data_IF_892003659930
#
_entry.id   IF_892003659930
#
_cell.length_a   1.000
_cell.length_b   1.000
_cell.length_c   1.000
_cell.angle_alpha   90.00
_cell.angle_beta   90.00
_cell.angle_gamma   90.00
#
_symmetry.space_group_name_H-M   'P 1'
#
loop_
_entity.id
_entity.type
_entity.pdbx_description
1 polymer ?
#
# COMPACT_ATOMS: atom_id res chain seq x y z
N UNK A 1 10.99 23.56 -3.82
CA UNK A 1 11.39 22.42 -3.55
C UNK A 1 10.99 21.74 -1.79
N UNK A 2 9.41 21.35 -1.95
CA UNK A 2 9.38 20.77 -0.70
C UNK A 2 9.75 19.51 -0.71
N UNK A 3 10.73 19.03 0.04
CA UNK A 3 11.30 17.80 0.43
C UNK A 3 9.92 16.99 1.08
N UNK A 4 9.50 15.96 0.34
CA UNK A 4 8.25 14.90 0.84
C UNK A 4 9.12 13.70 1.29
N UNK A 5 9.39 13.63 2.90
CA UNK A 5 10.41 12.88 3.35
C UNK A 5 9.50 11.29 3.08
N UNK A 6 9.95 10.50 2.58
CA UNK A 6 9.19 9.17 2.43
C UNK A 6 10.75 8.01 2.77
N UNK A 7 10.73 8.30 3.86
CA UNK A 7 11.45 7.03 4.79
C UNK A 7 10.27 6.35 5.38
N UNK A 8 10.03 5.04 5.18
CA UNK A 8 9.22 4.05 5.70
C UNK A 8 8.87 4.82 7.46
N UNK A 9 7.45 4.68 6.94
CA UNK A 9 6.65 4.83 8.09
C UNK A 9 6.82 5.45 9.78
N UNK A 10 6.74 6.01 10.23
CA UNK A 10 7.17 6.19 11.67
C UNK A 10 8.05 6.55 12.38
N UNK A 11 9.30 5.58 11.63
CA UNK A 11 10.44 5.51 12.11
C UNK A 11 11.28 7.17 11.54
N UNK A 12 10.81 7.69 10.18
CA UNK A 12 11.40 9.07 9.61
C UNK A 12 10.90 10.20 10.23
N UNK A 13 9.43 9.67 11.37
CA UNK A 13 8.88 10.98 11.79
C UNK A 13 9.92 11.20 12.99
N UNK A 14 10.22 10.29 13.43
CA UNK A 14 11.29 10.10 14.99
C UNK A 14 12.53 10.41 14.99
N UNK A 15 13.35 10.23 13.61
CA UNK A 15 14.13 10.05 13.49
C UNK A 15 15.28 11.96 13.18
N UNK A 16 13.82 13.16 13.83
CA UNK A 16 14.67 14.24 14.04
C UNK A 16 14.10 14.67 15.09
N UNK A 17 13.37 14.31 16.05
CA UNK A 17 13.26 15.37 17.68
C UNK A 17 12.45 13.87 18.97
N UNK A 18 13.41 14.40 20.00
CA UNK A 18 12.48 13.77 21.11
C UNK A 18 11.31 14.27 21.40
N UNK A 19 10.25 14.82 20.85
CA UNK A 19 9.41 15.81 20.91
C UNK A 19 7.86 15.88 20.87
N UNK A 20 7.24 14.88 20.20
CA UNK A 20 5.94 14.01 19.43
C UNK A 20 5.23 13.84 20.07
N UNK A 21 5.27 13.84 21.94
CA UNK A 21 4.34 13.71 22.85
C UNK A 21 3.48 14.78 22.94
N UNK A 22 2.23 14.51 21.97
CA UNK A 22 1.05 15.66 21.83
C UNK A 22 0.69 15.60 20.16
N UNK A 23 1.15 15.96 19.54
CA UNK A 23 1.49 15.98 18.45
C UNK A 23 0.13 15.08 18.03
N UNK A 24 -0.90 16.08 17.02
CA UNK A 24 -1.75 15.64 16.04
C UNK A 24 -1.87 15.17 14.92
N UNK A 25 -1.61 14.25 14.03
CA UNK A 25 -1.42 13.51 12.67
C UNK A 25 -2.67 13.43 12.11
N UNK A 26 -2.48 13.37 10.98
CA UNK A 26 -3.75 13.09 9.89
C UNK A 26 -3.41 12.65 8.78
N UNK A 27 -4.47 11.32 8.31
CA UNK A 27 -4.15 9.70 7.48
C UNK A 27 -5.44 10.23 6.60
N UNK A 28 -5.33 10.53 5.63
CA UNK A 28 -6.17 10.89 4.16
C UNK A 28 -6.25 9.35 3.59
N UNK A 29 -7.66 8.77 3.43
CA UNK A 29 -8.06 7.67 2.97
C UNK A 29 -7.39 8.01 1.09
N UNK A 30 -7.31 6.87 0.84
CA UNK A 30 -6.25 6.71 -0.27
C UNK A 30 -7.12 5.43 -1.46
N UNK A 31 -8.30 4.66 -0.66
CA UNK A 31 -8.87 3.77 -0.98
C UNK A 31 -10.56 3.63 -1.04
N UNK A 32 -11.37 3.49 -1.34
CA UNK A 32 -12.80 3.51 -1.23
C UNK A 32 -13.20 2.33 -1.64
N UNK A 33 -14.54 1.66 -1.56
CA UNK A 33 -15.60 0.92 -1.47
C UNK A 33 -15.96 1.32 -2.92
N UNK A 34 -16.39 0.30 -3.47
CA UNK A 34 -17.15 0.23 -4.81
C UNK A 34 -18.43 0.94 -4.86
N UNK A 35 -18.91 1.41 -5.75
CA UNK A 35 -20.45 2.06 -6.01
C UNK A 35 -21.89 1.02 -5.16
N UNK A 36 -21.94 -0.08 -5.19
CA UNK A 36 -23.00 -1.11 -4.69
C UNK A 36 -22.38 -0.88 -3.01
N UNK A 37 -21.99 -0.01 -2.47
CA UNK A 37 -21.36 0.13 -0.98
C UNK A 37 -20.33 -1.50 -0.14
N UNK A 38 -20.10 -2.36 -1.51
CA UNK A 38 -18.90 -2.85 -0.70
C UNK A 38 -17.44 -2.31 -0.66
N UNK A 39 -16.58 -2.88 -0.14
CA UNK A 39 -14.79 -2.75 -0.11
C UNK A 39 -15.14 -4.09 -0.97
N UNK A 40 -15.05 -5.21 -1.28
CA UNK A 40 -14.60 -6.29 -1.84
C UNK A 40 -13.35 -6.56 -1.77
N UNK A 41 -13.40 -7.16 -0.19
CA UNK A 41 -12.17 -7.23 0.43
C UNK A 41 -10.95 -8.19 -0.61
N UNK A 42 -11.61 -9.59 -1.19
CA UNK A 42 -11.21 -10.42 -1.41
C UNK A 42 -11.49 -10.14 -3.06
N UNK A 43 -11.78 -9.38 -3.74
CA UNK A 43 -11.76 -9.36 -5.19
C UNK A 43 -10.41 -8.52 -5.28
N UNK A 44 -10.23 -9.09 -6.65
CA UNK A 44 -8.43 -8.84 -7.63
C UNK A 44 -8.15 -7.19 -7.70
N UNK A 45 -7.78 -6.49 -7.82
CA UNK A 45 -7.23 -5.10 -8.05
C UNK A 45 -6.84 -5.11 -9.81
N UNK A 46 -7.52 -4.19 -10.74
CA UNK A 46 -6.73 -3.74 -11.62
C UNK A 46 -5.89 -3.50 -11.77
N UNK A 47 -5.03 -2.74 -12.42
CA UNK A 47 -3.64 -2.29 -12.87
C UNK A 47 -3.96 -0.67 -12.61
N UNK A 48 -5.13 -0.32 -13.30
CA UNK A 48 -5.86 1.04 -12.57
C UNK A 48 -5.72 1.62 -11.52
N UNK A 49 -6.73 0.93 -10.88
CA UNK A 49 -6.98 0.60 -9.18
C UNK A 49 -5.52 0.96 -8.53
N UNK A 50 -4.58 -0.11 -8.59
CA UNK A 50 -3.20 0.10 -8.05
C UNK A 50 -2.72 1.60 -8.19
N UNK A 51 -2.06 2.20 -9.59
CA UNK A 51 -2.09 3.33 -9.88
C UNK A 51 -2.65 4.28 -9.82
N UNK A 52 -3.94 4.50 -9.03
CA UNK A 52 -4.46 5.61 -8.39
C UNK A 52 -4.13 5.10 -6.68
N UNK A 53 -4.07 3.70 -5.99
CA UNK A 53 -4.02 3.39 -4.82
C UNK A 53 -2.55 3.65 -4.34
N UNK A 54 -1.40 3.99 -5.54
CA UNK A 54 -0.30 4.41 -5.36
C UNK A 54 0.15 5.56 -5.22
N UNK A 55 -0.24 6.35 -5.96
CA UNK A 55 -0.44 8.12 -5.84
C UNK A 55 -1.15 8.87 -4.90
N UNK A 56 -2.71 8.06 -4.51
CA UNK A 56 -3.23 8.68 -3.65
C UNK A 56 -1.91 8.53 -1.96
N UNK A 57 -2.19 7.03 -2.15
CA UNK A 57 -1.26 6.76 -0.71
C UNK A 57 -0.11 8.11 -0.51
N UNK A 58 0.73 7.96 -1.82
CA UNK A 58 1.62 8.71 -1.71
C UNK A 58 1.49 10.59 -1.60
N UNK A 59 0.36 10.89 -1.66
CA UNK A 59 -0.43 12.28 -1.74
C UNK A 59 0.54 12.88 -2.94
N UNK A 60 0.76 12.52 -3.84
CA UNK A 60 1.24 13.13 -5.32
C UNK A 60 0.42 13.91 -5.96
N UNK A 61 0.68 14.81 -6.45
CA UNK A 61 0.22 15.92 -7.16
C UNK A 61 0.07 15.18 -8.80
N UNK A 62 -1.52 15.35 -9.26
CA UNK A 62 -1.66 14.56 -10.56
C UNK A 62 -0.72 15.27 -11.94
N UNK A 63 -0.30 14.20 -12.48
CA UNK A 63 0.23 14.54 -13.70
C UNK A 63 -0.74 14.30 -14.76
N UNK A 64 -0.81 14.86 -16.04
CA UNK A 64 -1.49 14.55 -17.46
C UNK A 64 -0.99 13.23 -17.95
N UNK A 65 -1.42 12.88 -18.94
CA UNK A 65 -1.14 12.28 -20.22
C UNK A 65 -0.01 10.82 -19.85
N UNK A 66 -1.16 9.67 -19.84
CA UNK A 66 -0.22 8.40 -19.31
C UNK A 66 0.74 8.16 -20.04
N UNK A 67 0.89 8.62 -21.23
CA UNK A 67 2.16 8.44 -21.78
C UNK A 67 2.09 6.39 -22.63
N UNK A 68 0.81 5.57 -22.51
CA UNK A 68 0.61 4.17 -22.77
C UNK A 68 -0.61 4.40 -23.94
N UNK A 69 -0.12 3.86 -25.22
CA UNK A 69 -1.66 3.86 -26.44
C UNK A 69 -2.90 3.04 -26.06
N UNK A 70 -2.87 2.30 -24.93
CA UNK A 70 -3.79 1.74 -24.75
C UNK A 70 -4.67 2.84 -23.47
N UNK A 71 -4.03 3.88 -23.09
CA UNK A 71 -5.37 4.42 -21.96
C UNK A 71 -4.98 5.96 -22.55
N UNK A 72 -6.82 5.94 -22.84
CA UNK A 72 -7.44 6.95 -23.09
C UNK A 72 -7.00 8.25 -22.53
N UNK A 73 -7.00 9.14 -23.06
CA UNK A 73 -7.39 10.52 -22.37
C UNK A 73 -8.15 10.77 -21.11
N UNK A 74 -9.22 10.28 -21.43
CA UNK A 74 -10.59 10.40 -20.83
C UNK A 74 -10.41 8.83 -19.86
N UNK A 75 -9.55 8.77 -19.55
CA UNK A 75 -9.59 7.14 -18.80
C UNK A 75 -9.86 7.74 -17.30
N UNK A 76 -10.62 7.38 -16.66
CA UNK A 76 -10.33 7.79 -15.08
C UNK A 76 -9.33 7.26 -14.52
N UNK A 77 -8.19 6.69 -14.86
CA UNK A 77 -6.89 6.13 -14.28
C UNK A 77 -5.73 7.07 -14.89
N UNK A 78 -6.14 7.28 -16.02
CA UNK A 78 -5.32 8.18 -17.01
C UNK A 78 -4.51 9.13 -15.79
N UNK A 79 -4.41 9.90 -15.15
CA UNK A 79 -3.52 10.78 -14.21
C UNK A 79 -3.18 10.05 -13.50
N UNK A 80 -3.35 9.41 -12.97
CA UNK A 80 -2.73 8.00 -11.77
C UNK A 80 -2.04 7.43 -13.02
N UNK A 81 -2.42 6.36 -13.56
CA UNK A 81 -1.34 5.75 -14.47
C UNK A 81 -0.08 6.90 -14.50
N UNK A 82 -0.37 8.15 -15.51
CA UNK A 82 0.84 9.40 -16.09
C UNK A 82 1.67 9.21 -14.86
N UNK A 83 1.04 10.07 -13.16
CA UNK A 83 2.03 10.39 -12.31
C UNK A 83 2.65 8.95 -11.75
N UNK A 84 1.79 7.65 -11.42
CA UNK A 84 3.22 6.71 -11.24
C UNK A 84 4.30 6.35 -12.13
N UNK A 85 4.08 6.50 -13.25
CA UNK A 85 4.79 6.62 -14.59
C UNK A 85 6.08 7.31 -14.21
N UNK A 86 5.77 8.91 -14.35
CA UNK A 86 6.79 9.89 -13.93
C UNK A 86 7.47 9.43 -12.53
N UNK A 87 6.75 8.97 -11.63
CA UNK A 87 7.35 8.47 -10.63
C UNK A 87 8.56 7.23 -10.27
N UNK A 88 8.43 6.62 -11.66
CA UNK A 88 8.90 5.39 -11.54
C UNK A 88 8.40 4.09 -11.06
N UNK A 89 7.13 4.49 -10.66
CA UNK A 89 6.06 3.63 -9.78
C UNK A 89 6.22 2.54 -10.40
N UNK A 90 5.32 3.03 -12.08
CA UNK A 90 4.81 1.55 -12.76
C UNK A 90 5.44 1.69 -13.97
N UNK A 91 5.63 0.58 -14.85
CA UNK A 91 6.02 0.12 -16.40
C UNK A 91 4.89 -0.41 -16.78
N UNK A 92 4.85 0.02 -18.22
CA UNK A 92 4.40 -0.79 -18.96
C UNK A 92 4.82 -2.19 -19.55
N UNK A 93 4.11 -2.36 -20.27
CA UNK A 93 4.65 -4.10 -21.04
C UNK A 93 5.23 -3.96 -22.18
N UNK A 94 6.00 -4.91 -22.18
CA UNK A 94 7.38 -4.31 -24.16
C UNK A 94 6.49 -4.07 -25.00
N UNK A 95 4.99 -4.68 -25.06
CA UNK A 95 4.79 -4.12 -26.42
C UNK A 95 4.12 -2.54 -26.24
N UNK A 96 4.61 -1.85 -25.02
CA UNK A 96 4.30 -0.71 -25.19
C UNK A 96 2.86 -0.13 -24.35
N UNK A 97 2.18 -1.15 -24.26
CA UNK A 97 0.59 -0.94 -23.44
C UNK A 97 0.73 -1.07 -21.81
N UNK A 98 -0.26 -0.86 -21.51
CA UNK A 98 -0.55 -0.55 -19.95
C UNK A 98 -1.33 -1.83 -19.64
N UNK A 99 -2.27 -1.88 -20.07
CA UNK A 99 -4.00 -2.84 -19.75
C UNK A 99 -4.23 -2.08 -18.45
N UNK A 100 -4.72 -1.45 -18.41
CA UNK A 100 -5.08 -0.54 -17.17
C UNK A 100 -6.37 -1.22 -16.25
N UNK A 101 -7.60 -2.12 -17.20
CA UNK A 101 -8.39 -3.36 -16.82
C UNK A 101 -7.93 -4.49 -16.08
N UNK A 102 -6.75 -5.00 -17.02
CA UNK A 102 -6.34 -6.47 -16.50
C UNK A 102 -6.03 -6.44 -14.65
N UNK A 103 -6.43 -7.68 -14.08
CA UNK A 103 -5.97 -7.61 -13.19
C UNK A 103 -4.39 -7.77 -12.51
N UNK A 104 -4.26 -7.32 -11.80
CA UNK A 104 -2.56 -7.38 -11.41
C UNK A 104 -2.19 -8.77 -10.56
N UNK A 105 -0.96 -9.53 -10.59
CA UNK A 105 -0.31 -10.44 -9.83
C UNK A 105 0.37 -9.83 -8.38
N UNK A 106 0.27 -10.55 -7.54
CA UNK A 106 1.12 -10.69 -6.27
C UNK A 106 2.87 -9.66 -6.31
N UNK A 107 3.43 -10.53 -7.37
CA UNK A 107 4.74 -10.38 -7.47
C UNK A 107 4.63 -8.79 -8.92
N UNK A 108 3.78 -8.45 -9.54
CA UNK A 108 3.64 -6.80 -10.10
C UNK A 108 3.42 -5.95 -8.83
N UNK A 109 2.41 -6.32 -7.98
CA UNK A 109 2.41 -5.21 -7.60
C UNK A 109 3.10 -5.18 -6.25
N UNK A 110 3.94 -6.40 -5.77
CA UNK A 110 5.13 -6.40 -4.95
C UNK A 110 6.29 -5.22 -5.27
N UNK A 111 6.53 -5.06 -6.84
CA UNK A 111 7.53 -4.74 -7.96
C UNK A 111 7.50 -3.39 -8.08
N UNK A 112 5.45 -3.09 -7.67
CA UNK A 112 5.06 -1.33 -7.64
C UNK A 112 5.96 -0.70 -6.20
N UNK A 113 5.23 -1.47 -5.43
CA UNK A 113 6.06 -0.97 -4.13
C UNK A 113 6.95 -0.88 -3.58
N UNK A 114 8.23 -2.07 -4.04
CA UNK A 114 9.29 -2.03 -4.10
C UNK A 114 9.94 -0.43 -4.95
N UNK A 115 9.81 -0.60 -6.05
CA UNK A 115 10.12 0.93 -7.03
C UNK A 115 9.93 2.02 -5.91
N UNK A 116 8.44 2.17 -5.09
CA UNK A 116 8.13 3.11 -4.53
C UNK A 116 9.12 3.46 -3.27
N UNK A 117 9.85 2.52 -3.30
CA UNK A 117 10.66 2.46 -2.03
C UNK A 117 12.01 2.70 -1.74
N UNK A 118 12.73 1.86 -3.40
CA UNK A 118 13.77 1.55 -3.90
C UNK A 118 15.30 2.06 -3.48
N UNK A 119 14.98 3.81 -2.94
CA UNK A 119 16.18 4.78 -3.05
C UNK A 119 16.49 4.64 -1.34
N UNK A 120 15.69 3.77 -0.64
CA UNK A 120 15.45 3.87 0.97
C UNK A 120 16.02 2.16 1.24
N UNK A 121 16.19 1.39 0.34
CA UNK A 121 16.55 0.08 0.57
C UNK A 121 18.54 -0.18 0.50
N UNK A 122 18.94 -0.58 1.46
CA UNK A 122 20.35 -1.09 1.68
C UNK A 122 20.98 -1.82 0.73
N UNK A 123 22.05 -1.41 0.11
CA UNK A 123 22.41 -2.13 -0.87
C UNK A 123 22.65 -4.00 -0.73
N UNK A 124 23.07 -3.82 0.30
CA UNK A 124 23.17 -5.00 1.00
C UNK A 124 22.03 -5.99 1.09
N UNK A 125 20.97 -5.64 1.50
CA UNK A 125 19.80 -6.18 1.41
C UNK A 125 18.90 -6.33 0.31
N UNK A 126 19.64 -5.96 -0.95
CA UNK A 126 18.84 -5.81 -2.32
C UNK A 126 19.37 -7.24 -3.18
N UNK A 127 21.12 -7.91 -2.72
CA UNK A 127 22.17 -8.50 -2.43
C UNK A 127 21.88 -10.01 -1.38
N UNK A 128 21.14 -9.88 -0.90
CA UNK A 128 20.86 -11.29 -0.01
C UNK A 128 20.24 -12.23 -0.75
N UNK A 129 20.86 -13.68 -0.86
CA UNK A 129 20.76 -14.65 -1.26
C UNK A 129 19.68 -15.62 -0.31
N UNK A 130 19.52 -14.94 0.49
CA UNK A 130 18.82 -15.64 1.95
C UNK A 130 17.19 -15.75 1.62
N UNK A 131 16.59 -16.31 1.02
CA UNK A 131 15.37 -15.99 0.56
C UNK A 131 14.00 -16.33 1.65
N UNK A 132 13.58 -15.09 1.69
CA UNK A 132 12.59 -14.74 2.53
C UNK A 132 10.96 -16.05 2.10
N UNK A 133 11.21 -16.13 0.99
CA UNK A 133 9.89 -17.30 -0.09
C UNK A 133 10.78 -18.68 -0.33
N UNK A 134 10.09 -19.87 -0.16
CA UNK A 134 10.81 -20.32 -0.71
C UNK A 134 10.16 -20.60 -2.26
N UNK A 135 9.37 -20.36 -3.13
CA UNK A 135 8.99 -20.03 -4.12
C UNK A 135 9.21 -19.22 -5.24
N UNK A 136 10.62 -18.02 -4.65
CA UNK A 136 10.86 -17.11 -5.70
C UNK A 136 12.17 -17.23 -6.53
N UNK A 137 12.89 -18.53 -5.77
CA UNK A 137 13.99 -18.59 -6.44
C UNK A 137 14.55 -18.25 -7.95
N UNK A 138 13.41 -18.78 -8.88
CA UNK A 138 13.67 -18.55 -10.05
C UNK A 138 12.65 -17.27 -10.80
N UNK A 139 11.73 -16.68 -9.80
CA UNK A 139 10.65 -15.87 -10.01
C UNK A 139 11.38 -14.14 -10.56
N UNK A 140 10.88 -13.37 -11.58
CA UNK A 140 11.53 -11.96 -11.54
C UNK A 140 11.24 -11.49 -11.01
N UNK A 141 10.36 -11.29 -10.14
CA UNK A 141 10.13 -10.78 -8.82
C UNK A 141 10.79 -10.48 -7.88
N UNK A 142 11.62 -12.05 -7.56
CA UNK A 142 12.63 -12.13 -6.81
C UNK A 142 13.34 -11.06 -5.47
N UNK A 143 13.92 -10.04 -6.56
CA UNK A 143 14.78 -9.29 -5.65
C UNK A 143 13.73 -8.45 -4.34
N UNK A 144 12.60 -8.02 -5.51
CA UNK A 144 11.48 -7.12 -5.19
C UNK A 144 10.89 -7.58 -3.89
N UNK A 145 10.78 -9.01 -3.79
CA UNK A 145 9.78 -9.89 -2.81
C UNK A 145 10.55 -9.83 -1.87
N UNK A 146 12.38 -10.51 -2.34
CA UNK A 146 12.86 -10.94 -0.93
C UNK A 146 13.00 -9.95 -0.45
N UNK A 147 13.11 -8.93 -0.92
CA UNK A 147 13.44 -7.46 -0.15
C UNK A 147 12.28 -6.90 0.85
N UNK A 148 11.42 -6.83 0.30
CA UNK A 148 9.98 -6.59 1.10
C UNK A 148 9.90 -7.35 1.93
N UNK A 149 9.78 -8.72 1.79
CA UNK A 149 9.60 -9.90 2.84
C UNK A 149 10.95 -9.57 4.04
N UNK A 150 11.69 -9.22 3.69
CA UNK A 150 12.78 -8.84 4.86
C UNK A 150 12.52 -7.97 5.89
N UNK A 151 11.95 -6.79 5.06
CA UNK A 151 11.50 -5.33 5.66
C UNK A 151 10.46 -6.00 6.55
N UNK A 152 9.35 -6.80 6.42
CA UNK A 152 8.54 -7.47 7.49
C UNK A 152 7.19 -6.60 5.95
N UNK A 153 7.49 -5.73 5.32
CA UNK A 153 6.16 -5.06 4.06
C UNK A 153 4.95 -6.14 4.06
N UNK A 154 5.73 -6.93 2.73
CA UNK A 154 5.07 -8.01 2.54
C UNK A 154 4.98 -9.69 3.58
N UNK A 155 4.09 -10.51 3.59
CA UNK A 155 3.67 -11.87 4.75
C UNK A 155 3.29 -13.19 2.59
N UNK A 156 3.94 -14.21 3.14
CA UNK A 156 3.66 -14.81 2.92
C UNK A 156 1.88 -16.05 2.80
N UNK A 157 2.03 -16.21 1.80
CA UNK A 157 0.63 -17.39 1.62
C UNK A 157 -0.20 -18.37 2.80
N UNK A 158 1.45 -18.79 3.40
CA UNK A 158 1.56 -19.69 4.18
C UNK A 158 3.05 -20.82 3.57
N UNK A 159 3.40 -21.70 4.72
CA UNK A 159 4.11 -23.00 4.27
C UNK A 159 5.26 -22.54 3.88
N UNK A 160 6.00 -21.23 4.04
CA UNK A 160 7.28 -20.28 3.71
C UNK A 160 7.20 -20.13 1.87
N UNK A 161 5.89 -19.91 1.65
CA UNK A 161 5.50 -19.41 -0.19
C UNK A 161 4.99 -17.86 0.02
N UNK A 162 5.17 -17.35 -1.10
CA UNK A 162 4.72 -16.16 -1.35
C UNK A 162 3.79 -15.79 -2.36
N UNK A 163 3.25 -17.20 -3.14
CA UNK A 163 2.54 -17.35 -4.53
C UNK A 163 2.69 -15.78 -5.31
N UNK A 164 3.85 -15.69 -5.83
CA UNK A 164 4.04 -14.75 -6.76
C UNK A 164 3.08 -14.34 -8.17
N UNK A 165 2.87 -15.22 -8.64
CA UNK A 165 1.48 -15.49 -9.49
C UNK A 165 0.36 -15.59 -9.67
N UNK A 166 -0.21 -15.71 -7.97
CA UNK A 166 -1.49 -15.41 -7.67
C UNK A 166 -1.96 -13.91 -7.62
N UNK A 167 -3.57 -13.61 -8.27
CA UNK A 167 -4.39 -11.83 -7.98
C UNK A 167 -3.66 -11.39 -6.62
N UNK A 168 -3.41 -10.72 -6.49
CA UNK A 168 -3.41 -9.84 -5.23
C UNK A 168 -4.96 -9.29 -4.85
N UNK A 169 -5.37 -9.81 -4.15
CA UNK A 169 -6.62 -9.20 -3.40
C UNK A 169 -6.67 -7.51 -2.94
N UNK A 170 -8.14 -6.83 -2.63
CA UNK A 170 -7.70 -5.70 -2.16
C UNK A 170 -7.32 -5.29 -0.56
N UNK A 171 -7.75 -6.49 0.19
CA UNK A 171 -7.22 -6.81 1.59
C UNK A 171 -5.73 -6.60 1.51
N UNK A 172 -5.49 -7.85 0.83
CA UNK A 172 -4.00 -7.67 0.83
C UNK A 172 -2.95 -6.36 0.38
N UNK A 173 -3.21 -5.63 -0.40
CA UNK A 173 -3.06 -4.43 -1.44
C UNK A 173 -2.86 -3.21 -0.15
N UNK A 174 -3.85 -3.29 0.92
CA UNK A 174 -4.42 -2.14 1.63
C UNK A 174 -3.18 -2.33 3.03
N UNK A 175 -3.28 -3.67 3.41
CA UNK A 175 -2.06 -4.57 4.42
C UNK A 175 -0.70 -4.07 4.29
N UNK A 176 -0.22 -4.43 2.79
CA UNK A 176 0.68 -3.81 1.85
C UNK A 176 1.53 -2.29 2.44
N UNK A 177 0.40 -1.71 1.80
CA UNK A 177 0.34 0.00 1.62
C UNK A 177 0.69 0.57 3.03
N UNK A 178 -0.24 -0.09 4.39
CA UNK A 178 -0.28 0.71 5.10
C UNK A 178 1.16 -0.17 6.08
N UNK A 179 1.93 -1.34 5.83
CA UNK A 179 3.28 -1.25 6.44
C UNK A 179 4.20 -0.88 5.60
N UNK A 180 4.09 -0.44 4.30
CA UNK A 180 5.27 0.24 4.08
C UNK A 180 5.37 1.93 4.42
N UNK A 181 4.13 2.27 4.21
CA UNK A 181 3.68 3.54 4.92
C UNK A 181 4.19 3.64 6.64
N UNK A 182 4.23 2.79 7.30
CA UNK A 182 3.95 3.02 8.59
C UNK A 182 2.94 2.93 9.73
N UNK A 183 1.58 2.84 8.56
CA UNK A 183 0.26 3.36 9.06
C UNK A 183 0.11 2.42 10.20
N UNK A 184 -0.75 2.29 10.89
CA UNK A 184 -0.48 1.08 12.25
C UNK A 184 -2.25 1.38 12.67
N UNK A 185 -3.24 0.60 11.99
CA UNK A 185 -4.66 0.79 12.60
C UNK A 185 -5.07 0.51 13.91
N UNK A 186 -6.08 1.53 14.26
CA UNK A 186 -6.43 1.44 15.75
C UNK A 186 -7.17 0.29 15.85
N UNK A 187 -7.12 -0.66 16.09
CA UNK A 187 -7.95 -1.96 16.35
C UNK A 187 -8.80 -1.53 17.11
N UNK A 188 -8.69 -1.88 18.72
CA UNK A 188 -9.40 -1.21 19.69
C UNK A 188 -10.83 -0.07 19.57
N UNK A 189 -10.37 0.56 18.94
CA UNK A 189 -11.22 2.61 18.44
C UNK A 189 -11.51 1.35 17.13
N UNK A 190 -11.45 1.23 16.02
CA UNK A 190 -11.81 0.32 14.85
C UNK A 190 -13.53 -0.87 15.15
N UNK A 191 -12.68 -1.77 16.32
CA UNK A 191 -13.88 -2.30 16.41
C UNK A 191 -15.13 -1.59 17.53
N UNK A 192 -15.11 -0.70 18.27
CA UNK A 192 -16.15 0.05 18.97
C UNK A 192 -16.90 0.75 18.28
N UNK A 193 -16.00 1.07 16.36
CA UNK A 193 -17.21 1.64 15.59
C UNK A 193 -18.32 1.24 15.85
N UNK A 194 -19.43 1.82 15.60
CA UNK A 194 -21.46 1.09 15.96
C UNK A 194 -21.75 0.57 14.67
N UNK A 195 -21.02 1.05 13.67
CA UNK A 195 -21.40 0.79 12.42
C UNK A 195 -20.46 0.22 11.01
N UNK A 196 -20.30 -0.65 10.59
CA UNK A 196 -19.51 -1.05 9.49
C UNK A 196 -19.62 -0.31 8.22
N UNK A 197 -18.87 0.59 7.77
CA UNK A 197 -18.34 1.64 6.72
C UNK A 197 -18.93 0.72 5.67
N UNK A 198 -18.84 -0.26 5.66
CA UNK A 198 -19.10 -0.94 4.16
C UNK A 198 -20.51 -2.63 4.32
N UNK A 199 -21.19 -2.79 3.27
CA UNK A 199 -22.14 -3.83 3.05
C UNK A 199 -21.15 -5.01 3.08
N UNK A 200 -20.21 -5.45 2.66
CA UNK A 200 -19.57 -6.70 2.78
C UNK A 200 -20.57 -7.68 3.75
N UNK A 201 -20.76 -8.78 3.81
CA UNK A 201 -21.15 -9.90 4.87
C UNK A 201 -19.67 -10.21 5.60
N UNK A 202 -19.84 -10.32 7.09
CA UNK A 202 -18.96 -10.29 8.07
C UNK A 202 -17.80 -9.13 8.16
N UNK A 203 -17.92 -7.84 7.32
CA UNK A 203 -16.70 -7.39 7.00
C UNK A 203 -15.35 -7.42 8.19
N UNK A 204 -16.65 -7.11 9.39
CA UNK A 204 -15.77 -6.88 10.50
C UNK A 204 -15.19 -8.17 11.02
N UNK A 205 -15.51 -9.41 10.46
CA UNK A 205 -14.42 -10.37 10.43
C UNK A 205 -13.61 -10.99 10.28
N UNK A 206 -13.24 -10.18 8.74
CA UNK A 206 -12.35 -10.40 7.45
C UNK A 206 -10.73 -9.81 8.62
N UNK A 207 -10.14 -10.84 8.16
CA UNK A 207 -8.44 -10.71 8.41
C UNK A 207 -8.06 -9.22 7.89
N UNK A 208 -8.73 -8.91 7.13
CA UNK A 208 -7.64 -7.61 6.77
C UNK A 208 -8.54 -6.05 6.79
N UNK A 209 -9.66 -6.40 7.94
CA UNK A 209 -10.86 -5.41 8.22
C UNK A 209 -10.17 -3.87 8.54
N UNK A 210 -9.41 -4.42 9.70
CA UNK A 210 -8.75 -3.19 10.44
C UNK A 210 -7.79 -2.89 9.58
N UNK A 211 -6.92 -3.22 8.17
CA UNK A 211 -6.18 -2.01 7.56
C UNK A 211 -7.09 -1.79 6.37
N UNK A 212 -8.24 -2.25 6.32
CA UNK A 212 -9.40 -1.88 5.11
C UNK A 212 -9.83 -0.41 5.78
N UNK A 213 -9.91 -0.27 7.37
CA UNK A 213 -10.61 0.61 8.00
C UNK A 213 -9.51 1.83 8.02
N UNK A 214 -8.10 1.58 8.52
CA UNK A 214 -7.12 2.64 8.11
C UNK A 214 -6.80 2.77 6.61
N UNK A 215 -7.26 2.21 5.92
CA UNK A 215 -6.77 2.23 4.40
C UNK A 215 -8.17 3.59 3.98
N UNK A 216 -9.40 3.52 4.41
CA UNK A 216 -10.40 4.18 3.71
C UNK A 216 -11.60 5.22 4.38
N UNK A 217 -10.72 5.32 5.82
CA UNK A 217 -11.13 6.43 6.50
C UNK A 217 -10.30 7.42 7.00
N UNK A 218 -10.64 8.81 6.62
CA UNK A 218 -9.85 10.00 6.79
C UNK A 218 -10.21 9.60 8.30
N UNK A 219 -9.15 10.11 9.16
CA UNK A 219 -8.79 10.32 10.62
C UNK A 219 -7.39 11.01 11.22
N UNK A 220 -7.49 11.45 12.18
CA UNK A 220 -6.88 12.17 13.20
C UNK A 220 -6.60 10.97 14.10
N UNK A 221 -4.78 11.09 14.42
CA UNK A 221 -4.29 10.28 15.22
C UNK A 221 -2.56 11.06 16.05
N UNK A 222 -2.53 10.53 17.20
CA UNK A 222 -1.17 10.16 17.33
C UNK A 222 -0.66 9.24 17.74
N UNK A 223 0.93 9.46 17.94
CA UNK A 223 1.38 7.96 18.02
C UNK A 223 1.85 8.16 19.26
N UNK A 224 1.51 6.61 19.74
CA UNK A 224 1.56 6.25 21.22
C UNK A 224 2.97 4.83 20.98
N UNK A 225 3.74 4.60 22.38
CA UNK A 225 4.95 3.71 22.39
C UNK A 225 6.00 4.68 22.74
N UNK A 226 6.99 4.16 23.41
CA UNK A 226 8.14 4.75 23.88
C UNK A 226 9.58 3.61 23.05
N UNK A 227 9.45 2.99 22.20
CA UNK A 227 10.10 2.06 20.93
C UNK A 227 9.23 1.82 19.91
N UNK A 228 10.28 1.34 18.51
CA UNK A 228 9.55 0.96 16.78
C UNK A 228 8.95 -0.41 17.37
N UNK A 229 8.70 -1.25 18.28
CA UNK A 229 8.59 -2.33 18.72
C UNK A 229 7.02 -2.01 19.10
N UNK A 230 6.99 -1.17 20.44
CA UNK A 230 5.21 -1.35 20.58
C UNK A 230 4.77 0.17 20.15
N UNK A 231 5.12 1.12 19.03
CA UNK A 231 4.36 2.02 18.49
C UNK A 231 3.04 1.50 17.75
N UNK A 232 1.89 2.26 18.31
CA UNK A 232 0.31 2.41 17.21
C UNK A 232 0.08 3.65 17.69
N UNK A 233 -1.20 3.68 16.50
CA UNK A 233 -1.54 4.80 16.14
C UNK A 233 -2.81 4.70 17.27
N UNK A 234 -2.94 6.01 18.38
CA UNK A 234 -4.58 6.06 18.83
C UNK A 234 -5.35 7.17 17.89
N UNK A 235 -6.39 6.83 17.37
CA UNK A 235 -7.48 7.39 16.61
C UNK A 235 -8.00 8.49 16.83
N UNK A 236 -8.32 9.64 17.01
CA UNK A 236 -8.79 10.71 18.08
C UNK A 236 -9.97 11.36 17.47
N UNK A 237 -10.29 11.37 15.95
CA UNK A 237 -11.27 12.36 15.47
C UNK A 237 -11.64 11.07 14.08
N UNK A 238 -12.75 10.88 13.01
CA UNK A 238 -12.97 10.04 11.80
C UNK A 238 -13.66 11.27 11.30
N UNK A 239 -13.63 11.57 9.65
CA UNK A 239 -14.55 11.55 9.06
C UNK A 239 -15.27 10.90 8.01
N UNK A 240 -16.32 10.74 7.92
CA UNK A 240 -16.85 9.43 7.37
C UNK A 240 -17.79 10.38 5.94
#
# INVERSE_FOLDING_TARGET
MKKAVLLIGITALIASSSSYAGDVFYHSSYISGYPDGTFGPDNGLTRAEVAKIMVTSNELELALGSGFYDVEDGHWASPYISTAKLRGYINGNDDGSYRPDSNITRAEFASIVYRSIEWYVPEDLKKDKNLAFSDIKNHWGKVHINVLGKLGVIRGAGDGKFSPDDLITRAEAVTIINRVQGRLPDNEKIDKMVKPLYRDKDISKHWGYHDIMEASVDHEFYVIGDSEKNQREFWTKFYF
#
